data_IF_499235562124
#
_entry.id   IF_499235562124
#
_cell.length_a   1.000
_cell.length_b   1.000
_cell.length_c   1.000
_cell.angle_alpha   90.00
_cell.angle_beta   90.00
_cell.angle_gamma   90.00
#
_symmetry.space_group_name_H-M   'P 1'
#
loop_
_entity.id
_entity.type
_entity.pdbx_description
1 polymer ?
#
# COMPACT_ATOMS: atom_id res chain seq x y z
N UNK A 1 13.70 12.43 14.75
CA UNK A 1 15.27 12.16 15.14
C UNK A 1 15.69 10.76 15.34
N UNK A 2 15.75 9.81 15.93
CA UNK A 2 15.66 8.42 15.54
C UNK A 2 15.54 7.62 14.28
N UNK A 3 14.51 7.83 14.04
CA UNK A 3 13.85 7.00 12.40
C UNK A 3 15.16 7.60 11.26
N UNK A 4 15.79 8.44 11.48
CA UNK A 4 16.55 9.93 10.49
C UNK A 4 18.08 8.96 10.71
N UNK A 5 18.12 8.90 11.64
CA UNK A 5 19.33 8.21 12.10
C UNK A 5 19.63 6.56 11.24
N UNK A 6 18.12 6.12 12.06
CA UNK A 6 18.10 4.35 11.20
C UNK A 6 18.51 4.27 9.70
N UNK A 7 17.71 5.75 9.28
CA UNK A 7 17.74 6.03 7.41
C UNK A 7 19.23 6.24 7.17
N UNK A 8 20.56 6.32 7.78
CA UNK A 8 21.62 6.67 7.57
C UNK A 8 22.19 8.13 7.74
N UNK A 9 21.48 9.08 7.93
CA UNK A 9 21.05 10.76 8.28
C UNK A 9 22.25 10.98 9.38
N UNK A 10 23.15 11.71 9.43
CA UNK A 10 24.20 12.59 10.51
C UNK A 10 23.03 13.17 10.60
N UNK A 11 22.27 13.65 11.91
CA UNK A 11 21.94 14.39 12.69
C UNK A 11 22.72 15.28 13.40
N UNK A 12 23.68 15.45 13.78
CA UNK A 12 25.31 16.42 14.34
C UNK A 12 24.71 17.78 13.93
N UNK A 13 24.43 18.26 13.27
CA UNK A 13 24.62 19.71 12.32
C UNK A 13 23.06 19.99 12.84
N UNK A 14 22.08 19.27 12.95
CA UNK A 14 20.78 19.57 12.90
C UNK A 14 20.04 19.35 14.18
N UNK A 15 20.75 18.20 15.46
CA UNK A 15 19.94 17.73 16.14
C UNK A 15 21.42 17.61 17.44
N UNK A 16 21.53 18.53 17.89
CA UNK A 16 22.59 18.44 19.27
C UNK A 16 22.44 17.37 20.61
N UNK A 17 21.47 16.76 20.33
CA UNK A 17 20.81 15.71 21.72
C UNK A 17 20.75 14.21 20.58
N UNK A 18 20.91 14.12 19.57
CA UNK A 18 20.48 13.23 18.61
C UNK A 18 21.61 12.06 19.07
N UNK A 19 21.32 10.75 19.21
CA UNK A 19 22.10 9.78 19.86
C UNK A 19 23.07 9.23 18.64
N UNK A 20 24.11 8.39 18.55
CA UNK A 20 24.50 7.35 17.73
C UNK A 20 23.59 6.63 16.74
N UNK A 21 23.73 5.72 16.13
CA UNK A 21 23.02 4.37 15.73
C UNK A 21 23.01 3.30 16.96
N UNK A 22 24.28 3.01 16.83
CA UNK A 22 24.54 2.35 17.81
C UNK A 22 23.88 2.28 19.48
N UNK A 23 23.99 3.84 19.98
CA UNK A 23 23.31 3.77 21.28
C UNK A 23 21.89 3.73 20.90
N UNK A 24 21.13 3.91 20.31
CA UNK A 24 19.51 3.73 19.79
C UNK A 24 19.08 2.09 19.64
N UNK A 25 19.87 1.84 19.10
CA UNK A 25 19.86 0.06 19.45
C UNK A 25 20.53 -0.63 21.06
N UNK A 26 21.31 -0.07 21.25
CA UNK A 26 21.62 -0.43 22.87
C UNK A 26 20.73 -0.25 23.97
N UNK A 27 19.66 0.88 23.68
CA UNK A 27 18.90 1.61 24.64
C UNK A 27 17.23 0.84 24.06
N UNK A 28 17.36 0.60 22.81
CA UNK A 28 16.17 -0.15 22.69
C UNK A 28 15.53 -1.53 22.86
N UNK A 29 16.72 -2.39 23.08
CA UNK A 29 16.24 -3.65 23.93
C UNK A 29 16.11 -4.49 22.71
N UNK A 30 15.36 -6.24 22.81
CA UNK A 30 15.07 -6.80 22.18
C UNK A 30 13.93 -7.05 21.73
N UNK A 31 13.14 -6.29 22.36
CA UNK A 31 11.64 -6.52 21.71
C UNK A 31 10.89 -4.90 20.77
N UNK A 32 12.34 -4.05 20.70
CA UNK A 32 12.46 -3.18 19.77
C UNK A 32 11.57 -3.75 18.68
N UNK A 33 10.29 -2.49 18.21
CA UNK A 33 9.61 -2.81 16.43
C UNK A 33 8.32 -3.95 17.07
N UNK A 34 8.40 -4.97 18.24
CA UNK A 34 7.39 -6.01 18.54
C UNK A 34 6.35 -5.35 18.86
N UNK A 35 5.58 -4.23 18.46
CA UNK A 35 4.97 -3.69 18.80
C UNK A 35 3.63 -3.30 17.86
N UNK A 36 2.51 -4.07 18.38
CA UNK A 36 1.10 -3.69 16.93
C UNK A 36 0.46 -4.94 16.50
N UNK A 37 0.37 -5.35 15.03
CA UNK A 37 -0.48 -6.52 14.62
C UNK A 37 1.06 -7.62 14.77
N UNK A 38 0.42 -9.20 14.92
CA UNK A 38 1.37 -10.04 14.91
C UNK A 38 1.37 -10.24 13.86
N UNK A 39 2.91 -10.84 13.45
CA UNK A 39 2.60 -11.79 11.90
C UNK A 39 1.96 -12.88 11.71
N UNK A 40 1.19 -13.43 12.63
CA UNK A 40 0.55 -14.24 12.21
C UNK A 40 -1.07 -13.68 11.79
N UNK A 41 -1.27 -12.52 12.72
CA UNK A 41 -2.29 -11.65 12.02
C UNK A 41 -2.13 -11.42 10.57
N UNK A 42 -0.97 -10.90 10.28
CA UNK A 42 -0.67 -10.49 8.75
C UNK A 42 -0.98 -11.77 7.81
N UNK A 43 -0.41 -12.72 8.01
CA UNK A 43 -0.83 -14.00 7.16
C UNK A 43 -2.15 -14.91 7.68
N UNK A 44 -2.46 -14.47 8.47
CA UNK A 44 -4.32 -14.86 8.31
C UNK A 44 -5.13 -13.81 7.70
N UNK A 45 -4.89 -12.42 7.43
CA UNK A 45 -5.36 -11.60 6.19
C UNK A 45 -4.99 -12.07 4.82
N UNK A 46 -3.71 -11.92 4.75
CA UNK A 46 -3.54 -12.16 3.53
C UNK A 46 -3.87 -13.92 2.86
N UNK A 47 -4.08 -14.76 3.50
CA UNK A 47 -4.33 -15.94 3.33
C UNK A 47 -6.14 -15.74 2.89
N UNK A 48 -6.88 -15.11 3.73
CA UNK A 48 -8.16 -15.08 3.70
C UNK A 48 -8.29 -14.14 2.27
N UNK A 49 -7.97 -13.39 2.05
CA UNK A 49 -8.11 -12.65 1.23
C UNK A 49 -7.55 -13.22 -0.50
N UNK A 50 -6.41 -14.09 -0.51
CA UNK A 50 -5.80 -14.60 -1.80
C UNK A 50 -7.06 -15.29 -1.83
N UNK A 51 -7.56 -16.05 -1.09
CA UNK A 51 -8.88 -17.61 -0.80
C UNK A 51 -10.09 -16.43 -0.87
N UNK A 52 -10.20 -15.07 -1.07
CA UNK A 52 -11.86 -14.54 -0.92
C UNK A 52 -12.33 -14.86 -2.48
N UNK A 53 -12.24 -14.96 -3.28
CA UNK A 53 -12.63 -15.23 -4.68
C UNK A 53 -11.87 -16.77 -5.36
N UNK A 54 -13.20 -17.93 -5.29
CA UNK A 54 -12.46 -18.78 -5.61
C UNK A 54 -12.56 -19.06 -7.01
N UNK A 55 -12.30 -18.08 -8.21
CA UNK A 55 -11.93 -18.11 -9.74
C UNK A 55 -10.83 -17.55 -9.88
N UNK A 56 -10.59 -16.83 -9.12
CA UNK A 56 -9.06 -15.62 -9.37
C UNK A 56 -7.86 -15.87 -8.01
N UNK A 57 -6.93 -16.64 -8.08
CA UNK A 57 -6.20 -16.06 -7.37
C UNK A 57 -5.29 -14.81 -7.30
N UNK A 58 -6.31 -14.01 -6.74
CA UNK A 58 -5.04 -12.76 -6.51
C UNK A 58 -5.69 -11.97 -5.32
N UNK A 59 -4.76 -11.43 -4.83
CA UNK A 59 -4.85 -10.53 -3.82
C UNK A 59 -5.86 -9.08 -4.50
N UNK A 60 -7.14 -9.03 -4.31
CA UNK A 60 -7.52 -8.17 -4.79
C UNK A 60 -7.61 -6.84 -3.20
N UNK A 61 -7.08 -5.55 -3.85
CA UNK A 61 -7.12 -4.53 -2.70
C UNK A 61 -8.42 -4.78 -2.28
N UNK A 62 -9.60 -4.48 -3.11
CA UNK A 62 -11.30 -3.94 -2.67
C UNK A 62 -11.29 -5.14 -1.12
N UNK A 63 -10.47 -6.65 -1.67
CA UNK A 63 -11.14 -7.45 -0.50
C UNK A 63 -10.27 -7.82 0.57
N UNK A 64 -9.01 -7.05 0.49
CA UNK A 64 -8.17 -6.91 1.34
C UNK A 64 -8.59 -5.67 2.38
N UNK A 65 -9.22 -4.99 1.73
CA UNK A 65 -9.60 -3.94 2.89
C UNK A 65 -10.87 -4.46 3.54
N UNK A 66 -11.43 -4.96 3.27
CA UNK A 66 -12.81 -5.39 3.62
C UNK A 66 -12.47 -6.83 4.99
N UNK A 67 -11.50 -7.50 4.39
CA UNK A 67 -11.05 -8.57 5.15
C UNK A 67 -10.49 -8.07 6.58
N UNK A 68 -9.76 -6.96 6.21
CA UNK A 68 -8.92 -5.92 7.20
C UNK A 68 -9.97 -5.34 8.20
N UNK A 69 -10.79 -4.61 7.65
CA UNK A 69 -12.19 -4.32 8.76
C UNK A 69 -12.88 -5.12 9.37
N UNK A 70 -13.50 -6.20 8.88
CA UNK A 70 -14.15 -7.22 9.50
C UNK A 70 -12.97 -7.88 10.41
N UNK A 71 -12.19 -7.84 10.19
CA UNK A 71 -10.95 -8.95 10.99
C UNK A 71 -10.49 -7.85 12.36
N UNK A 72 -10.32 -6.72 12.18
CA UNK A 72 -10.13 -5.65 13.37
C UNK A 72 -11.49 -5.75 14.10
N UNK A 73 -12.79 -5.06 13.58
CA UNK A 73 -13.81 -5.74 14.39
C UNK A 73 -13.97 -7.24 15.26
N UNK A 74 -13.83 -8.28 14.68
CA UNK A 74 -13.23 -9.46 15.71
C UNK A 74 -12.31 -9.54 16.42
N UNK A 75 -11.31 -9.29 16.41
CA UNK A 75 -10.28 -9.24 17.28
C UNK A 75 -9.86 -9.22 18.81
N UNK A 76 -11.51 -8.47 18.93
CA UNK A 76 -11.82 -7.68 20.37
C UNK A 76 -10.28 -6.68 20.73
N UNK A 77 -9.57 -6.18 19.89
CA UNK A 77 -8.58 -5.03 20.46
C UNK A 77 -9.53 -3.94 21.48
N UNK A 78 -8.53 -3.46 22.33
CA UNK A 78 -8.77 -2.06 22.97
C UNK A 78 -9.32 -1.23 21.22
N UNK A 79 -10.40 0.09 22.04
CA UNK A 79 -11.30 0.39 21.92
C UNK A 79 -11.03 1.67 20.71
N UNK A 80 -9.52 2.09 21.76
CA UNK A 80 -8.46 2.77 21.30
C UNK A 80 -7.52 2.29 19.86
N UNK A 81 -7.14 1.29 20.01
CA UNK A 81 -6.57 0.91 18.87
C UNK A 81 -7.61 0.44 17.70
N UNK A 82 -8.61 -0.09 18.04
CA UNK A 82 -9.40 -0.90 16.77
C UNK A 82 -9.63 0.87 16.61
N UNK A 83 -10.28 1.67 16.62
CA UNK A 83 -11.02 2.75 16.39
C UNK A 83 -9.42 3.60 15.27
N UNK A 84 -8.37 3.28 16.27
CA UNK A 84 -6.68 3.93 15.58
C UNK A 84 -6.81 3.36 14.06
N UNK A 85 -6.71 1.63 14.43
CA UNK A 85 -6.84 0.73 12.79
C UNK A 85 -7.90 1.31 11.98
N UNK A 86 -9.07 1.51 12.35
CA UNK A 86 -9.76 2.10 11.47
C UNK A 86 -9.59 3.01 10.55
N UNK A 87 -9.54 4.42 11.24
CA UNK A 87 -9.07 5.31 11.00
C UNK A 87 -8.28 5.60 10.01
N UNK A 88 -6.76 4.63 10.19
CA UNK A 88 -5.82 4.87 9.19
C UNK A 88 -6.45 3.89 7.74
N UNK A 89 -7.27 2.90 8.00
CA UNK A 89 -7.56 2.25 6.93
C UNK A 89 -8.31 2.97 6.00
N UNK A 90 -9.32 3.68 6.62
CA UNK A 90 -10.37 4.87 5.92
C UNK A 90 -10.39 5.95 5.89
N UNK A 91 -9.64 6.97 6.34
CA UNK A 91 -9.06 8.28 6.44
C UNK A 91 -7.55 8.03 5.50
N UNK A 92 -6.79 6.98 5.43
CA UNK A 92 -5.57 7.03 4.86
C UNK A 92 -5.23 6.18 3.48
N UNK A 93 -5.93 4.95 3.50
CA UNK A 93 -5.13 3.74 2.78
C UNK A 93 -6.29 3.53 1.38
N UNK A 94 -7.39 3.53 1.95
CA UNK A 94 -8.61 3.68 1.03
C UNK A 94 -8.56 4.59 0.33
N UNK A 95 -8.53 5.93 0.19
CA UNK A 95 -8.45 7.14 -0.85
C UNK A 95 -7.55 7.18 -1.08
N UNK A 96 -6.25 6.72 -0.57
CA UNK A 96 -4.85 6.62 -1.49
C UNK A 96 -5.14 6.00 -2.97
N UNK A 97 -5.73 4.29 -2.10
CA UNK A 97 -5.68 3.46 -3.19
C UNK A 97 -6.87 4.19 -4.47
N UNK A 98 -7.62 4.93 -3.95
CA UNK A 98 -9.18 5.36 -4.94
C UNK A 98 -8.37 6.26 -5.94
N UNK A 99 -7.87 7.19 -5.49
CA UNK A 99 -6.86 8.58 -6.24
C UNK A 99 -5.82 7.42 -7.20
N UNK A 100 -5.13 6.32 -6.72
CA UNK A 100 -4.27 5.77 -7.50
C UNK A 100 -4.84 4.96 -8.70
N UNK A 101 -6.13 4.12 -8.00
CA UNK A 101 -6.52 3.50 -9.27
C UNK A 101 -7.44 3.84 -10.31
N UNK A 102 -7.53 4.98 -9.58
CA UNK A 102 -8.38 6.42 -10.62
C UNK A 102 -7.68 6.53 -11.60
N UNK A 103 -6.07 6.68 -11.09
CA UNK A 103 -5.28 7.33 -12.38
C UNK A 103 -4.94 5.85 -13.30
N UNK A 104 -4.55 5.22 -12.92
CA UNK A 104 -4.77 3.91 -13.74
C UNK A 104 -5.61 3.66 -15.02
N UNK A 105 -6.92 3.57 -14.21
CA UNK A 105 -8.17 2.81 -15.32
C UNK A 105 -7.60 4.53 -16.75
N UNK A 106 -7.85 5.69 -15.73
CA UNK A 106 -7.44 6.74 -16.85
C UNK A 106 -6.50 6.78 -17.88
N UNK A 107 -5.40 6.17 -17.06
CA UNK A 107 -4.57 5.61 -18.12
C UNK A 107 -4.43 4.58 -19.15
N UNK A 108 -4.74 4.07 -18.69
CA UNK A 108 -4.85 2.71 -19.47
C UNK A 108 -6.04 2.39 -20.42
N UNK A 109 -6.94 3.87 -20.15
CA UNK A 109 -7.85 4.04 -21.32
C UNK A 109 -7.11 5.01 -22.05
N UNK A 110 -6.60 5.80 -22.06
CA UNK A 110 -5.99 6.86 -22.59
C UNK A 110 -5.10 6.40 -23.77
N UNK A 111 -3.98 5.16 -23.20
CA UNK A 111 -3.48 3.96 -24.03
C UNK A 111 -4.01 3.32 -24.83
N UNK A 112 -4.79 2.77 -24.31
CA UNK A 112 -6.32 1.86 -25.75
C UNK A 112 -6.65 2.67 -26.66
N UNK A 113 -6.84 4.23 -26.20
CA UNK A 113 -7.33 4.83 -27.39
C UNK A 113 -6.39 5.32 -28.37
N UNK A 114 -4.79 5.58 -28.08
CA UNK A 114 -4.19 5.79 -28.26
C UNK A 114 -3.69 4.84 -29.45
N UNK A 115 -3.82 3.62 -29.17
CA UNK A 115 -3.77 2.30 -29.91
C UNK A 115 -4.45 1.78 -30.63
N UNK A 116 -5.91 2.29 -30.38
CA UNK A 116 -7.18 2.42 -31.20
C UNK A 116 -6.97 3.60 -32.69
N UNK A 117 -6.42 4.73 -32.16
CA UNK A 117 -6.34 5.69 -33.12
C UNK A 117 -5.30 5.58 -34.16
N UNK A 118 -4.41 4.84 -33.92
CA UNK A 118 -2.73 4.40 -34.09
C UNK A 118 -3.54 3.77 -35.59
N UNK A 119 -3.61 2.62 -35.09
CA UNK A 119 -4.33 1.41 -35.69
C UNK A 119 -5.62 2.28 -37.35
N UNK A 120 -6.67 2.96 -36.98
CA UNK A 120 -7.43 3.45 -37.92
C UNK A 120 -6.47 4.52 -38.59
N UNK A 121 -6.16 5.05 -38.07
CA UNK A 121 -4.35 6.22 -38.95
C UNK A 121 -4.03 5.01 -39.83
N UNK A 122 -2.82 3.94 -39.43
CA UNK A 122 -2.18 2.57 -40.35
C UNK A 122 -2.71 2.38 -41.52
N UNK A 123 -4.33 2.10 -41.17
CA UNK A 123 -5.74 0.86 -42.58
C UNK A 123 -5.76 2.55 -43.00
N UNK A 124 -6.07 3.75 -43.01
CA UNK A 124 -5.94 4.82 -43.82
C UNK A 124 -5.24 5.44 -44.67
N UNK A 125 -3.71 5.17 -44.06
CA UNK A 125 -2.87 5.45 -44.74
C UNK A 125 -2.28 4.26 -45.46
N UNK A 126 -2.62 2.69 -45.15
CA UNK A 126 -2.44 2.02 -46.32
C UNK A 126 -3.70 1.98 -47.35
N UNK A 127 -4.91 2.42 -47.25
CA UNK A 127 -5.58 2.42 -47.93
C UNK A 127 -5.42 3.58 -48.82
N UNK A 128 -5.03 4.66 -48.61
CA UNK A 128 -4.35 6.05 -49.47
C UNK A 128 -3.04 5.71 -50.19
N UNK A 129 -2.32 4.54 -49.93
CA UNK A 129 -1.24 4.17 -50.89
C UNK A 129 -1.63 3.03 -52.13
N UNK A 130 -2.69 2.28 -51.74
CA UNK A 130 -3.42 1.39 -52.60
C UNK A 130 -4.09 2.13 -53.99
N UNK A 131 -3.98 3.39 -53.89
CA UNK A 131 -5.25 4.40 -54.71
C UNK A 131 -4.12 5.27 -55.35
#
# INVERSE_FOLDING_TARGET
SKMRVYDGESLKDTDPKAKSYQEYRDYAGVDEGMNGLSTRFAFKILSRVFNFDHVEVAANPVHLFYVLEQQIEREQFPQEQAERYLEFLKGYLIPKYAEFIGKEIQTAYLESYSEYGQNIFDRYVTYADFW
#
